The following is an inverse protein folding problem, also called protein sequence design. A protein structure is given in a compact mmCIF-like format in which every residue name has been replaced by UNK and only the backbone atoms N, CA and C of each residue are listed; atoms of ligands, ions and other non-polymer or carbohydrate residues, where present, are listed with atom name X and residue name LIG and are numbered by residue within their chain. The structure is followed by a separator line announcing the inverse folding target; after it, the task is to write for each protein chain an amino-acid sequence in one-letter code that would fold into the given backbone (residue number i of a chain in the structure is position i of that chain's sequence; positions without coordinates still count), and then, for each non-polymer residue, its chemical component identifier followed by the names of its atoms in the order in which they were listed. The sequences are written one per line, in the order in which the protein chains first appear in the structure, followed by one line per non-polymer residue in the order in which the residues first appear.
data_IF_835302044914
#
_entry.id   IF_835302044914
#
_cell.length_a   1.000
_cell.length_b   1.000
_cell.length_c   1.000
_cell.angle_alpha   90.00
_cell.angle_beta   90.00
_cell.angle_gamma   90.00
#
_symmetry.space_group_name_H-M   'P 1'
#
loop_
_entity.id
_entity.type
_entity.pdbx_description
1 polymer ?
#
# COMPACT_ATOMS: atom_id res chain seq x y z
N UNK A 1 -12.34 -8.60 -18.77
CA UNK A 1 -11.93 -7.78 -17.53
C UNK A 1 -13.14 -6.73 -17.86
N UNK A 2 -13.95 -5.74 -17.06
CA UNK A 2 -15.27 -5.12 -17.17
C UNK A 2 -14.99 -3.82 -16.86
N UNK A 3 -15.33 -2.35 -16.98
CA UNK A 3 -15.05 -1.50 -16.56
C UNK A 3 -15.26 -0.97 -15.18
N UNK A 4 -16.09 -1.72 -14.61
CA UNK A 4 -16.56 -1.50 -12.98
C UNK A 4 -15.30 -2.08 -12.18
N UNK A 5 -14.68 -3.15 -13.06
CA UNK A 5 -13.50 -4.00 -12.17
C UNK A 5 -12.26 -3.32 -12.19
N UNK A 6 -12.45 -2.34 -13.24
CA UNK A 6 -11.34 -1.46 -12.90
C UNK A 6 -11.19 0.07 -12.46
N UNK A 7 -12.43 0.01 -12.55
CA UNK A 7 -12.87 1.62 -11.73
C UNK A 7 -13.08 0.89 -10.04
N UNK A 8 -13.18 0.07 -9.74
CA UNK A 8 -12.58 -0.87 -8.22
C UNK A 8 -11.41 -0.84 -8.02
N UNK A 9 -10.70 -1.34 -9.09
CA UNK A 9 -8.76 -1.61 -8.72
C UNK A 9 -8.23 -0.05 -8.87
N UNK A 10 -8.47 0.99 -9.55
CA UNK A 10 -8.20 2.34 -9.38
C UNK A 10 -8.59 2.69 -7.93
N UNK A 11 -9.94 2.78 -7.60
CA UNK A 11 -10.40 3.39 -6.38
C UNK A 11 -9.71 2.59 -5.02
N UNK A 12 -9.70 1.01 -5.21
CA UNK A 12 -8.58 0.55 -4.39
C UNK A 12 -7.22 0.51 -3.91
N UNK A 13 -6.68 1.48 -4.93
CA UNK A 13 -5.25 1.92 -5.15
C UNK A 13 -5.53 3.18 -4.08
N UNK A 14 -6.06 4.44 -5.09
CA UNK A 14 -6.49 5.67 -4.23
C UNK A 14 -6.69 5.40 -2.67
N UNK A 15 -7.67 4.66 -1.93
CA UNK A 15 -7.46 4.31 -0.79
C UNK A 15 -6.71 4.03 -0.08
N UNK A 16 -5.91 3.19 -0.73
CA UNK A 16 -4.62 2.95 -0.07
C UNK A 16 -3.35 3.46 0.25
N UNK A 17 -3.54 4.09 -0.99
CA UNK A 17 -2.44 5.56 -1.11
C UNK A 17 -2.80 6.56 -0.03
N UNK A 18 -4.66 6.95 0.45
CA UNK A 18 -4.27 8.10 1.20
C UNK A 18 -3.97 7.35 3.01
N UNK A 19 -4.70 6.19 3.37
CA UNK A 19 -4.40 4.77 3.86
C UNK A 19 -3.20 5.17 4.49
N UNK A 20 -2.13 4.72 3.36
CA UNK A 20 -0.60 5.19 3.69
C UNK A 20 -0.03 6.43 4.43
N UNK A 21 -0.67 7.17 3.88
CA UNK A 21 0.10 9.11 3.57
C UNK A 21 -1.04 9.11 5.02
N UNK A 22 -1.93 9.04 5.89
CA UNK A 22 -2.56 9.29 6.82
C UNK A 22 -2.08 8.49 7.72
N UNK A 23 -1.14 7.13 7.61
CA UNK A 23 -0.79 6.84 8.53
C UNK A 23 0.55 6.86 8.68
N UNK A 24 1.38 7.87 7.58
CA UNK A 24 3.07 7.89 7.71
C UNK A 24 2.89 9.16 8.70
N UNK A 25 1.47 10.25 8.43
CA UNK A 25 1.58 11.58 8.85
C UNK A 25 1.26 11.38 10.77
N UNK A 26 0.43 10.41 10.77
CA UNK A 26 -0.06 10.00 12.27
C UNK A 26 1.08 9.87 13.02
N UNK A 27 2.11 8.74 12.36
CA UNK A 27 3.01 8.33 12.67
C UNK A 27 4.44 9.19 12.98
N UNK A 28 4.80 10.00 11.81
CA UNK A 28 5.23 11.15 12.23
C UNK A 28 5.58 12.09 13.36
N UNK A 29 3.83 12.64 13.91
CA UNK A 29 3.44 13.51 14.40
C UNK A 29 3.60 12.87 16.05
N UNK A 30 3.55 11.75 16.36
CA UNK A 30 3.81 10.86 18.04
C UNK A 30 5.45 10.81 18.32
N UNK A 31 5.45 11.42 19.42
CA UNK A 31 6.67 11.25 19.83
C UNK A 31 7.24 9.24 20.25
N UNK A 32 8.12 9.45 20.38
CA UNK A 32 8.80 7.66 20.71
C UNK A 32 8.15 7.02 19.44
N UNK A 33 8.24 7.53 18.01
CA UNK A 33 8.16 6.00 17.01
C UNK A 33 9.35 5.61 16.54
N UNK A 34 10.06 4.56 16.47
CA UNK A 34 10.82 3.95 16.09
C UNK A 34 11.62 4.39 14.28
N UNK A 35 12.29 4.73 14.22
CA UNK A 35 12.64 5.48 12.97
C UNK A 35 12.54 4.60 11.55
N UNK A 36 12.88 2.90 12.37
CA UNK A 36 12.73 1.91 11.60
C UNK A 36 11.00 1.23 11.19
N UNK A 37 10.36 1.93 11.69
CA UNK A 37 8.79 2.16 11.53
C UNK A 37 8.35 3.00 10.34
N UNK A 38 9.00 4.51 10.78
CA UNK A 38 8.69 6.03 9.54
C UNK A 38 9.24 5.28 8.60
N UNK A 39 10.92 4.30 8.52
CA UNK A 39 11.22 4.25 7.10
C UNK A 39 10.51 3.10 6.42
N UNK A 40 9.77 2.03 6.96
CA UNK A 40 9.06 1.10 6.66
C UNK A 40 7.99 2.16 5.50
N UNK A 41 7.12 2.82 6.89
CA UNK A 41 5.87 3.42 6.05
C UNK A 41 6.04 4.10 5.29
N UNK A 42 7.24 4.64 5.07
CA UNK A 42 7.76 5.58 4.28
C UNK A 42 7.92 4.90 2.76
N UNK A 43 8.64 3.25 2.81
CA UNK A 43 8.35 2.32 1.48
C UNK A 43 7.83 2.28 1.16
N UNK A 44 6.65 2.04 1.93
CA UNK A 44 4.44 2.06 1.06
C UNK A 44 4.83 2.98 0.14
N UNK A 45 4.89 4.16 0.30
CA UNK A 45 4.71 5.40 -0.48
C UNK A 45 5.61 5.17 -1.93
N UNK A 46 6.35 4.60 -1.98
CA UNK A 46 7.43 4.17 -3.48
C UNK A 46 6.63 2.75 -3.78
N UNK A 47 6.11 1.83 -3.29
CA UNK A 47 5.54 1.11 -4.22
C UNK A 47 3.95 1.51 -4.45
N UNK A 48 3.44 2.34 -3.94
CA UNK A 48 2.29 2.80 -4.29
C UNK A 48 2.68 3.93 -5.37
N UNK A 49 3.77 4.52 -5.38
CA UNK A 49 4.12 5.10 -6.74
C UNK A 49 3.96 4.25 -8.08
N UNK A 50 4.76 2.72 -7.70
CA UNK A 50 4.67 1.89 -8.62
C UNK A 50 3.72 1.13 -9.36
N UNK A 51 2.61 0.75 -8.51
CA UNK A 51 1.20 0.84 -8.43
C UNK A 51 0.36 1.52 -9.18
N UNK A 52 1.02 2.88 -9.11
CA UNK A 52 0.41 4.17 -9.72
C UNK A 52 1.24 4.40 -11.09
N UNK A 53 1.54 4.03 -11.45
CA UNK A 53 2.64 3.74 -12.81
C UNK A 53 1.87 2.40 -13.29
N UNK A 54 1.40 1.65 -12.73
CA UNK A 54 1.04 0.68 -13.44
C UNK A 54 -0.53 0.75 -13.95
N UNK A 55 -0.83 1.19 -12.99
CA UNK A 55 -2.39 1.85 -13.40
C UNK A 55 -2.27 2.83 -14.88
N UNK A 56 -1.55 3.69 -14.76
CA UNK A 56 -1.00 4.19 -16.09
C UNK A 56 -1.46 3.36 -17.12
N UNK A 57 -0.47 2.21 -17.29
CA UNK A 57 0.03 1.21 -17.98
C UNK A 57 -1.31 0.61 -18.63
N UNK A 58 -1.52 0.41 -17.22
CA UNK A 58 -2.87 -0.28 -17.54
C UNK A 58 -4.38 0.23 -18.30
N UNK A 59 -4.40 1.46 -18.01
CA UNK A 59 -5.37 2.49 -18.64
C UNK A 59 -4.95 2.16 -20.52
N UNK A 60 -3.54 2.10 -20.48
CA UNK A 60 -2.70 2.31 -22.24
C UNK A 60 -3.24 1.08 -22.60
N UNK A 61 -3.25 0.55 -22.23
CA UNK A 61 -2.91 -1.83 -22.79
C UNK A 61 -4.50 -1.94 -22.69
N UNK A 62 -5.44 -1.37 -21.87
CA UNK A 62 -6.71 -1.31 -22.36
C UNK A 62 -7.38 -1.25 -23.69
N UNK A 63 -6.78 0.38 -23.40
CA UNK A 63 -7.40 1.16 -25.07
C UNK A 63 -6.48 0.35 -26.08
N UNK A 64 -5.67 -0.36 -25.83
CA UNK A 64 -4.80 -1.25 -27.26
C UNK A 64 -5.56 -2.81 -27.14
N UNK A 65 -6.56 -3.22 -26.35
CA UNK A 65 -6.86 -4.18 -26.05
C UNK A 65 -6.10 -5.36 -25.93
N UNK A 66 -4.90 -4.80 -25.49
CA UNK A 66 -3.35 -6.26 -25.19
C UNK A 66 -4.91 -6.51 -24.10
N UNK A 67 -5.34 -7.56 -23.77
CA UNK A 67 -5.91 -7.81 -22.43
C UNK A 67 -5.00 -8.86 -22.08
N UNK A 68 -3.98 -9.61 -21.92
CA UNK A 68 -3.07 -10.15 -21.68
C UNK A 68 -1.78 -8.95 -20.63
N UNK A 69 -1.29 -8.24 -21.02
CA UNK A 69 -0.64 -7.41 -20.51
C UNK A 69 -0.99 -6.77 -19.19
N UNK A 70 -2.62 -6.64 -19.87
CA UNK A 70 -3.64 -6.16 -18.47
C UNK A 70 -4.12 -7.05 -17.26
N UNK A 71 -3.93 -8.41 -17.65
CA UNK A 71 -4.42 -9.37 -16.91
C UNK A 71 -2.66 -9.44 -15.95
N UNK A 72 -2.01 -9.11 -16.73
CA UNK A 72 -0.69 -9.17 -15.72
C UNK A 72 -0.23 -7.87 -15.12
N UNK A 73 -0.62 -7.01 -15.62
CA UNK A 73 -0.41 -5.91 -14.75
C UNK A 73 -1.07 -6.32 -13.00
N UNK A 74 -2.86 -5.79 -13.46
CA UNK A 74 -3.62 -6.46 -12.24
C UNK A 74 -3.18 -7.25 -11.25
N UNK A 75 -2.34 -8.26 -11.86
CA UNK A 75 -2.15 -9.24 -10.87
C UNK A 75 -0.66 -8.68 -10.13
N UNK A 76 0.07 -7.90 -10.93
CA UNK A 76 1.30 -7.40 -10.40
C UNK A 76 0.45 -6.50 -8.94
N UNK A 77 -0.14 -5.39 -9.51
CA UNK A 77 -0.48 -4.34 -8.52
C UNK A 77 -1.46 -5.36 -7.42
N UNK A 78 -1.96 -5.89 -7.79
CA UNK A 78 -2.40 -7.09 -6.39
C UNK A 78 -1.73 -7.23 -5.59
N UNK A 79 -0.46 -7.79 -5.89
CA UNK A 79 0.21 -8.57 -5.03
C UNK A 79 1.75 -7.53 -4.42
N UNK A 80 1.44 -6.58 -5.07
CA UNK A 80 2.13 -5.22 -4.53
C UNK A 80 1.31 -4.54 -3.28
N UNK A 81 -0.18 -4.36 -3.05
CA UNK A 81 -0.72 -4.35 -2.30
C UNK A 81 -1.22 -5.36 -1.34
N UNK A 82 -1.08 -6.50 -1.22
CA UNK A 82 -1.35 -7.57 -0.57
C UNK A 82 0.25 -7.53 0.19
N UNK A 83 1.37 -7.81 -0.26
CA UNK A 83 2.63 -7.17 0.17
C UNK A 83 2.45 -5.72 1.59
N UNK A 84 1.36 -5.19 1.34
CA UNK A 84 1.95 -3.67 1.64
C UNK A 84 1.02 -3.92 3.25
N UNK A 85 0.10 -4.66 2.98
CA UNK A 85 -0.86 -5.03 3.57
C UNK A 85 -0.38 -5.85 4.94
N UNK A 86 0.03 -7.10 4.66
CA UNK A 86 0.24 -7.79 5.33
C UNK A 86 1.63 -6.90 6.24
N UNK A 87 2.88 -6.86 5.61
CA UNK A 87 4.02 -6.08 6.04
C UNK A 87 3.20 -4.99 7.38
N UNK A 88 1.98 -4.08 6.83
CA UNK A 88 2.24 -3.21 7.71
C UNK A 88 0.72 -3.63 9.07
N UNK A 89 0.63 -4.91 8.77
CA UNK A 89 -0.03 -5.62 9.68
C UNK A 89 1.41 -5.95 11.28
N UNK A 90 2.35 -6.70 10.33
CA UNK A 90 3.65 -7.03 11.38
C UNK A 90 3.91 -5.91 12.06
N UNK A 91 4.12 -4.17 11.19
CA UNK A 91 4.31 -3.48 11.90
C UNK A 91 3.58 -3.18 13.07
N UNK A 92 2.14 -3.21 13.10
CA UNK A 92 1.00 -2.67 13.55
C UNK A 92 1.15 -3.89 14.85
N UNK A 93 1.55 -5.19 14.75
CA UNK A 93 1.63 -6.25 15.73
C UNK A 93 3.09 -5.86 16.54
N UNK A 94 4.01 -5.74 15.93
CA UNK A 94 5.02 -5.29 16.65
C UNK A 94 5.10 -3.75 17.40
N UNK A 95 4.33 -2.77 17.09
CA UNK A 95 3.84 -1.54 17.76
C UNK A 95 2.98 -2.02 19.24
N UNK A 96 2.33 -2.93 19.04
CA UNK A 96 1.40 -3.43 20.24
C UNK A 96 2.08 -4.49 21.31
N UNK A 97 3.01 -4.66 20.71
CA UNK A 97 3.86 -6.04 21.55
C UNK A 97 5.03 -4.61 22.27
N UNK A 98 5.13 -3.77 21.68
CA UNK A 98 6.06 -2.83 22.05
C UNK A 98 5.84 -1.84 23.49
N UNK A 99 3.98 -1.66 23.65
CA UNK A 99 3.37 -1.20 24.56
C UNK A 99 3.23 -1.97 25.87
N UNK A 100 3.34 -3.22 25.41
CA UNK A 100 2.67 -3.96 26.43
C UNK A 100 3.84 -4.50 27.63
N UNK A 101 5.02 -3.78 27.27
CA UNK A 101 6.42 -4.00 28.48
C UNK A 101 6.33 -2.89 29.18
N UNK A 102 5.76 -1.88 29.72
CA UNK A 102 5.78 -0.94 30.73
C UNK A 102 4.84 -1.18 31.31
N UNK A 103 4.88 -2.30 32.14
CA UNK A 103 4.06 -2.95 33.64
C UNK A 103 5.24 -3.64 34.25
N UNK A 104 6.46 -3.02 35.23
CA UNK A 104 6.84 -4.00 36.32
C UNK A 104 8.13 -2.83 36.76
N UNK A 105 8.17 -1.86 37.24
CA UNK A 105 8.86 -1.08 38.06
C UNK A 105 7.64 -0.53 39.55
#
# INVERSE_FOLDING_TARGET
MNNEQLTKLFGSLKTLETTIENVYERLASKENVSDKVLERVASYRKICDMQKRFSIQLEQKLGEKKYEEVARLVKLINGLSAMIMDDARLILSGIELEKDDFHYC
#
